data_IF_122609265017
#
_entry.id   IF_122609265017
#
_cell.length_a   1.000
_cell.length_b   1.000
_cell.length_c   1.000
_cell.angle_alpha   90.00
_cell.angle_beta   90.00
_cell.angle_gamma   90.00
#
_symmetry.space_group_name_H-M   'P 1'
#
loop_
_entity.id
_entity.type
_entity.pdbx_description
1 polymer ?
#
# COMPACT_ATOMS: atom_id res chain seq x y z
N UNK A 1 -18.25 -2.11 42.24
CA UNK A 1 -19.75 -3.04 41.75
C UNK A 1 -19.52 -3.51 40.33
N UNK A 2 -18.81 -4.66 40.20
CA UNK A 2 -19.51 -5.02 39.18
C UNK A 2 -20.62 -6.18 38.86
N UNK A 3 -21.31 -6.30 37.48
CA UNK A 3 -22.04 -7.05 37.14
C UNK A 3 -21.54 -6.96 35.58
N UNK A 4 -20.71 -7.06 34.60
CA UNK A 4 -20.91 -8.49 34.23
C UNK A 4 -21.86 -8.71 32.97
N UNK A 5 -22.16 -9.08 31.75
CA UNK A 5 -22.45 -9.03 30.45
C UNK A 5 -21.92 -9.38 29.22
N UNK A 6 -21.10 -10.16 29.12
CA UNK A 6 -20.46 -10.82 28.03
C UNK A 6 -21.88 -11.53 27.07
N UNK A 7 -21.20 -12.06 26.04
CA UNK A 7 -22.08 -12.74 24.84
C UNK A 7 -23.10 -11.72 24.29
N UNK A 8 -23.04 -12.25 22.89
CA UNK A 8 -21.94 -13.24 22.16
C UNK A 8 -22.85 -12.69 20.29
N UNK A 9 -21.55 -12.35 19.63
CA UNK A 9 -21.87 -12.35 18.07
C UNK A 9 -20.57 -12.56 17.24
N UNK A 10 -20.09 -13.71 17.70
CA UNK A 10 -18.82 -14.48 17.06
C UNK A 10 -19.46 -14.48 15.64
N UNK A 11 -19.26 -13.91 14.64
CA UNK A 11 -18.50 -13.89 13.23
C UNK A 11 -17.98 -12.58 12.98
N UNK A 12 -16.55 -13.40 12.86
CA UNK A 12 -15.57 -13.92 11.74
C UNK A 12 -14.66 -14.26 12.52
N UNK A 13 -14.30 -15.99 12.76
CA UNK A 13 -13.48 -16.61 12.71
C UNK A 13 -12.84 -16.83 11.32
N UNK A 14 -12.39 -16.13 10.26
CA UNK A 14 -11.87 -16.52 8.83
C UNK A 14 -11.04 -15.21 8.79
N UNK A 15 -9.60 -15.37 8.91
CA UNK A 15 -8.99 -16.40 8.55
C UNK A 15 -7.64 -16.08 9.21
N UNK A 16 -6.97 -17.45 9.74
CA UNK A 16 -5.60 -17.23 10.28
C UNK A 16 -4.87 -17.55 9.11
N UNK A 17 -4.72 -16.63 7.95
CA UNK A 17 -3.60 -16.41 7.21
C UNK A 17 -3.04 -14.74 7.79
N UNK A 18 -2.16 -14.54 8.31
CA UNK A 18 -1.97 -12.88 8.30
C UNK A 18 -0.91 -13.07 7.34
N UNK A 19 -1.84 -12.76 6.12
CA UNK A 19 -0.67 -12.69 4.68
C UNK A 19 0.42 -12.23 5.07
N UNK A 20 1.86 -13.28 5.10
CA UNK A 20 2.76 -12.70 5.03
C UNK A 20 3.69 -12.05 4.00
N UNK A 21 2.72 -12.34 2.77
CA UNK A 21 2.70 -12.02 1.76
C UNK A 21 3.09 -10.46 1.77
N UNK A 22 3.96 -9.47 0.92
CA UNK A 22 3.57 -8.39 0.49
C UNK A 22 2.56 -8.05 -0.77
N UNK A 23 1.95 -7.06 -0.14
CA UNK A 23 0.52 -6.36 -1.05
C UNK A 23 1.10 -5.68 -2.22
N UNK A 24 1.27 -6.19 -3.47
CA UNK A 24 1.97 -5.02 -4.78
C UNK A 24 0.62 -4.08 -5.55
N UNK A 25 0.52 -2.96 -5.13
CA UNK A 25 -0.21 -1.93 -5.86
C UNK A 25 0.76 -1.05 -6.98
N UNK A 26 0.36 -0.64 -7.72
CA UNK A 26 0.74 -0.53 -9.45
C UNK A 26 0.15 1.10 -9.49
N UNK A 27 0.95 2.01 -9.72
CA UNK A 27 0.79 3.51 -9.82
C UNK A 27 1.05 4.39 -10.79
N UNK A 28 0.50 5.28 -11.81
CA UNK A 28 1.28 6.12 -12.41
C UNK A 28 1.78 7.54 -11.83
N UNK A 29 3.37 7.75 -11.63
CA UNK A 29 3.38 8.83 -10.85
C UNK A 29 3.77 10.17 -11.97
N UNK A 30 3.74 11.29 -12.01
CA UNK A 30 4.62 11.92 -12.83
C UNK A 30 5.88 11.63 -12.52
N UNK A 31 6.79 11.94 -13.99
CA UNK A 31 8.19 11.31 -13.71
C UNK A 31 9.24 12.21 -13.13
N UNK A 32 9.05 13.23 -12.75
CA UNK A 32 9.82 14.51 -12.38
C UNK A 32 9.82 14.26 -10.51
N UNK A 33 8.55 13.31 -10.22
CA UNK A 33 8.26 13.01 -9.35
C UNK A 33 8.69 11.76 -8.49
N UNK A 34 8.98 10.82 -9.76
CA UNK A 34 9.35 9.50 -9.17
C UNK A 34 10.33 9.01 -7.77
N UNK A 35 11.45 10.27 -8.02
CA UNK A 35 12.81 10.00 -7.14
C UNK A 35 12.35 10.70 -5.40
N UNK A 36 11.71 11.56 -5.66
CA UNK A 36 10.78 12.27 -4.38
C UNK A 36 9.69 11.28 -3.71
N UNK A 37 8.83 11.36 -4.58
CA UNK A 37 7.80 9.76 -3.66
C UNK A 37 8.93 8.11 -3.15
N UNK A 38 10.07 7.69 -4.07
CA UNK A 38 10.51 6.71 -3.48
C UNK A 38 11.39 7.03 -2.39
N UNK A 39 11.95 8.37 -2.20
CA UNK A 39 12.65 8.82 -0.74
C UNK A 39 11.89 8.95 0.20
N UNK A 40 10.31 9.43 -0.16
CA UNK A 40 9.51 9.81 1.02
C UNK A 40 8.96 8.22 1.54
N UNK A 41 9.12 7.22 0.67
CA UNK A 41 8.51 5.76 1.03
C UNK A 41 9.88 5.10 1.63
N UNK A 42 11.24 5.77 1.53
CA UNK A 42 12.08 4.74 1.85
C UNK A 42 12.57 5.95 3.38
N UNK A 43 12.01 6.53 3.87
CA UNK A 43 11.95 7.44 5.06
C UNK A 43 10.90 6.73 5.82
N UNK A 44 9.68 6.18 5.37
CA UNK A 44 9.61 5.60 6.08
C UNK A 44 9.83 3.91 6.56
N UNK A 45 10.76 3.43 7.21
CA UNK A 45 11.00 2.13 7.63
C UNK A 45 10.27 1.10 7.07
N UNK A 46 10.05 -0.03 6.79
CA UNK A 46 9.48 -1.08 6.61
C UNK A 46 8.08 -1.32 6.09
N UNK A 47 7.39 0.13 5.69
CA UNK A 47 6.00 0.24 5.30
C UNK A 47 5.91 -0.29 3.64
N UNK A 48 7.12 0.18 2.82
CA UNK A 48 6.58 -0.17 1.32
C UNK A 48 7.98 0.20 0.73
N UNK A 49 8.28 -1.02 -0.29
CA UNK A 49 9.54 -0.57 -1.35
C UNK A 49 8.68 -0.42 -2.74
N UNK A 50 9.34 0.63 -2.84
CA UNK A 50 9.08 1.37 -4.77
C UNK A 50 9.78 0.85 -6.23
N UNK A 51 9.23 0.01 -6.53
CA UNK A 51 10.41 -0.27 -7.84
C UNK A 51 9.50 0.53 -9.00
N UNK A 52 10.41 1.34 -9.88
CA UNK A 52 9.72 1.94 -11.18
C UNK A 52 9.95 0.27 -12.28
N UNK A 53 8.91 0.30 -12.49
CA UNK A 53 8.81 -0.36 -14.24
C UNK A 53 9.24 0.40 -15.43
N UNK A 54 8.10 1.49 -15.50
CA UNK A 54 8.35 2.08 -17.08
C UNK A 54 8.57 3.42 -16.53
N UNK A 55 9.77 3.79 -16.13
CA UNK A 55 10.39 5.51 -16.18
C UNK A 55 9.77 6.55 -17.03
N UNK A 56 9.24 5.94 -18.72
CA UNK A 56 9.01 6.71 -19.68
C UNK A 56 7.43 7.06 -19.30
N UNK A 57 6.58 5.98 -18.89
CA UNK A 57 5.31 6.40 -18.80
C UNK A 57 5.13 6.81 -17.30
N UNK A 58 5.65 6.38 -16.36
CA UNK A 58 5.85 6.60 -15.03
C UNK A 58 5.75 6.02 -13.80
N UNK A 59 4.97 4.56 -14.73
CA UNK A 59 4.48 3.06 -13.88
C UNK A 59 5.51 2.86 -13.21
N UNK A 60 4.94 2.72 -11.76
CA UNK A 60 5.70 2.42 -10.60
C UNK A 60 4.98 1.15 -9.85
N UNK A 61 5.86 0.22 -8.90
CA UNK A 61 5.05 -0.70 -8.16
C UNK A 61 5.53 -1.05 -6.87
N UNK A 62 4.35 -0.57 -6.38
CA UNK A 62 4.73 -0.65 -4.78
C UNK A 62 4.81 -1.66 -3.80
N UNK A 63 5.44 -2.42 -3.19
CA UNK A 63 5.34 -3.54 -2.45
C UNK A 63 5.37 -2.98 -1.07
N UNK A 64 4.10 -3.51 -0.40
CA UNK A 64 3.52 -2.93 0.95
C UNK A 64 3.49 -4.04 1.79
N UNK A 65 4.48 -4.19 3.06
CA UNK A 65 4.36 -4.77 4.05
C UNK A 65 2.66 -5.24 4.43
N UNK A 66 2.90 -6.14 4.67
CA UNK A 66 1.64 -6.99 5.31
C UNK A 66 1.31 -6.42 6.45
N UNK A 67 0.04 -5.53 7.02
CA UNK A 67 -0.30 -5.13 8.00
C UNK A 67 0.42 -3.41 7.88
N UNK A 68 0.74 -2.78 7.13
CA UNK A 68 1.22 -1.62 6.54
C UNK A 68 0.21 -0.72 5.66
N UNK A 69 -0.45 -1.21 5.15
CA UNK A 69 -1.70 -0.68 4.22
C UNK A 69 -2.75 0.07 4.70
N UNK A 70 -2.89 0.73 5.22
CA UNK A 70 -3.09 1.77 6.01
C UNK A 70 -2.46 3.32 5.95
N UNK A 71 -1.09 3.00 6.46
CA UNK A 71 -0.14 3.83 6.61
C UNK A 71 0.00 4.18 5.71
N UNK A 72 0.01 2.96 4.61
CA UNK A 72 0.61 3.91 3.15
C UNK A 72 -0.64 4.35 2.63
N UNK A 73 -2.08 3.87 2.55
CA UNK A 73 -3.03 4.63 1.54
C UNK A 73 -2.86 5.77 2.16
N UNK A 74 -2.52 6.41 3.74
CA UNK A 74 -2.69 8.30 4.22
C UNK A 74 -1.56 8.25 3.66
N UNK A 75 -0.06 8.24 3.32
CA UNK A 75 0.72 8.33 2.80
C UNK A 75 0.55 8.65 1.56
N UNK A 76 -0.37 7.95 0.78
CA UNK A 76 -0.39 8.43 -0.65
C UNK A 76 -1.91 8.82 -0.63
N UNK A 77 -2.02 8.91 0.04
CA UNK A 77 -3.70 10.17 -0.12
C UNK A 77 -2.99 11.75 0.10
N UNK A 78 -1.69 12.00 1.19
CA UNK A 78 -1.27 12.94 1.63
C UNK A 78 -0.34 13.73 0.35
N UNK A 79 0.29 12.48 -0.14
CA UNK A 79 1.25 13.01 -1.78
C UNK A 79 0.65 13.04 -3.07
N UNK A 80 -0.88 12.92 -2.91
CA UNK A 80 -2.02 12.87 -3.87
C UNK A 80 -2.21 14.41 -4.27
N UNK A 81 -2.19 15.10 -2.81
CA UNK A 81 -2.63 16.67 -2.71
C UNK A 81 -1.58 17.66 -3.55
N UNK A 82 -0.42 17.07 -4.16
CA UNK A 82 1.00 18.03 -4.40
C UNK A 82 0.92 16.95 -5.81
N UNK A 83 1.26 15.89 -5.76
CA UNK A 83 2.08 14.98 -7.07
C UNK A 83 0.76 13.98 -7.77
N UNK A 84 0.82 14.16 -8.97
CA UNK A 84 -0.27 13.19 -9.89
C UNK A 84 0.43 11.98 -9.67
N UNK A 85 -0.55 11.02 -8.66
CA UNK A 85 -0.31 9.71 -8.26
C UNK A 85 -1.66 9.27 -8.98
N UNK A 86 -2.08 8.18 -9.80
CA UNK A 86 -2.98 7.56 -9.92
C UNK A 86 -2.82 5.80 -9.80
N UNK A 87 -4.04 5.22 -9.58
CA UNK A 87 -3.97 3.83 -9.13
C UNK A 87 -3.43 3.69 -10.95
N UNK A 88 -3.35 2.21 -11.23
CA UNK A 88 -3.47 1.35 -12.47
C UNK A 88 -3.73 -0.07 -12.52
N UNK A 89 -4.67 -0.05 -13.11
CA UNK A 89 -4.79 -1.55 -12.73
C UNK A 89 -4.08 -2.22 -13.46
N UNK A 90 -2.55 -3.21 -13.51
CA UNK A 90 -1.97 -4.02 -13.98
C UNK A 90 -2.06 -5.21 -14.41
N UNK A 91 -2.94 -6.13 -14.73
CA UNK A 91 -2.95 -7.45 -14.81
C UNK A 91 -1.49 -7.59 -14.83
N UNK A 92 -1.49 -8.84 -13.80
CA UNK A 92 0.02 -9.49 -14.01
C UNK A 92 -0.31 -9.95 -14.94
N UNK A 93 1.20 -10.09 -16.06
CA UNK A 93 2.02 -10.27 -17.14
C UNK A 93 2.00 -11.75 -17.23
N UNK A 94 0.80 -12.54 -17.61
CA UNK A 94 1.11 -13.98 -17.48
C UNK A 94 2.22 -14.55 -17.80
N UNK A 95 3.45 -14.95 -17.31
CA UNK A 95 4.54 -15.36 -17.76
C UNK A 95 4.11 -16.83 -17.80
#
# INVERSE_FOLDING_TARGET
MCVLGLDCGLSFMENGLYQMETIKKYYRIDRTSIAYVRFTLEAYDGIANMTTLDPQKGIVRMAIAPGCIAEMDAIISDLKQHILIEPVDMEPCAT
#
